data_IF_997081798771
#
_entry.id   IF_997081798771
#
_cell.length_a   1.000
_cell.length_b   1.000
_cell.length_c   1.000
_cell.angle_alpha   90.00
_cell.angle_beta   90.00
_cell.angle_gamma   90.00
#
_symmetry.space_group_name_H-M   'P 1'
#
loop_
_entity.id
_entity.type
_entity.pdbx_description
1 polymer ?
#
# COMPACT_ATOMS: atom_id res chain seq x y z
N UNK A 1 6.38 13.31 -6.39
CA UNK A 1 5.08 12.96 -6.27
C UNK A 1 4.31 14.12 -5.37
N UNK A 2 3.56 14.71 -5.68
CA UNK A 2 2.87 15.73 -4.86
C UNK A 2 1.31 15.46 -4.96
N UNK A 3 0.54 15.20 -4.04
CA UNK A 3 -0.86 14.69 -4.32
C UNK A 3 -1.92 15.70 -4.07
N UNK A 4 -0.99 17.49 -3.97
CA UNK A 4 -2.01 18.14 -3.88
C UNK A 4 -2.25 18.65 -4.86
N UNK A 5 -2.00 18.36 -6.08
CA UNK A 5 -1.62 19.28 -7.23
C UNK A 5 -2.24 17.94 -8.83
N UNK A 6 -2.62 16.98 -7.90
CA UNK A 6 -3.88 16.16 -8.74
C UNK A 6 -5.47 16.60 -8.13
N UNK A 7 -6.01 17.67 -8.42
CA UNK A 7 -6.96 18.28 -8.35
C UNK A 7 -7.99 17.76 -9.28
N UNK A 8 -8.16 16.59 -9.26
CA UNK A 8 -9.85 16.32 -10.67
C UNK A 8 -10.87 17.17 -10.96
N UNK A 9 -10.81 16.82 -12.41
CA UNK A 9 -12.39 17.72 -12.48
C UNK A 9 -13.39 17.70 -12.01
N UNK A 10 -13.58 16.28 -11.14
CA UNK A 10 -14.80 16.29 -10.51
C UNK A 10 -15.00 16.48 -8.75
N UNK A 11 -15.81 17.33 -8.86
CA UNK A 11 -16.37 17.32 -7.21
C UNK A 11 -15.62 16.37 -6.17
N UNK A 12 -14.98 16.25 -5.64
CA UNK A 12 -14.95 15.03 -4.33
C UNK A 12 -14.99 15.19 -3.42
N UNK A 13 -15.64 14.52 -2.91
CA UNK A 13 -16.38 14.37 -1.50
C UNK A 13 -15.85 14.87 -0.41
N UNK A 14 -16.52 15.28 0.66
CA UNK A 14 -16.19 15.83 1.54
C UNK A 14 -15.18 15.10 2.26
N UNK A 15 -15.42 13.88 2.41
CA UNK A 15 -14.10 12.45 2.73
C UNK A 15 -13.02 12.75 2.25
N UNK A 16 -12.77 13.18 0.76
CA UNK A 16 -11.89 12.86 -0.20
C UNK A 16 -10.97 14.38 0.40
N UNK A 17 -11.66 15.06 0.25
CA UNK A 17 -10.97 16.56 0.71
C UNK A 17 -10.67 16.43 1.94
N UNK A 18 -10.97 16.59 2.75
CA UNK A 18 -11.17 15.67 4.47
C UNK A 18 -9.52 14.92 4.92
N UNK A 19 -9.14 14.49 3.86
CA UNK A 19 -8.67 12.77 3.58
C UNK A 19 -7.14 13.80 3.71
N UNK A 20 -7.37 14.39 1.74
CA UNK A 20 -6.17 15.29 1.45
C UNK A 20 -5.13 16.07 2.35
N UNK A 21 -6.16 16.47 3.12
CA UNK A 21 -5.63 17.70 3.72
C UNK A 21 -4.68 16.81 5.14
N UNK A 22 -5.07 16.12 5.04
CA UNK A 22 -4.15 15.13 6.15
C UNK A 22 -3.20 14.31 5.95
N UNK A 23 -2.75 14.24 4.69
CA UNK A 23 -1.54 13.66 3.86
C UNK A 23 -0.54 14.06 4.39
N UNK A 24 -0.44 15.67 4.64
CA UNK A 24 0.97 16.37 5.16
C UNK A 24 2.18 16.11 4.13
N UNK A 25 3.06 15.68 4.68
CA UNK A 25 4.84 15.37 4.00
C UNK A 25 4.19 13.84 3.23
N UNK A 26 2.88 12.80 3.79
CA UNK A 26 2.92 11.86 2.93
C UNK A 26 3.97 10.45 3.27
N UNK A 27 4.53 9.99 2.54
CA UNK A 27 5.25 8.80 2.53
C UNK A 27 6.72 9.00 1.74
N UNK A 28 7.51 8.23 2.20
CA UNK A 28 9.23 8.42 0.98
C UNK A 28 9.14 6.60 1.52
N UNK A 29 9.40 6.66 -0.61
CA UNK A 29 9.46 5.26 -0.99
C UNK A 29 11.08 5.28 -0.88
N UNK A 30 11.59 4.01 -0.16
CA UNK A 30 13.23 4.26 -0.29
C UNK A 30 13.20 2.62 -0.73
N UNK A 31 14.22 2.37 -1.55
CA UNK A 31 15.48 1.00 -2.10
C UNK A 31 16.26 0.59 -1.24
N UNK A 32 16.40 0.14 -0.52
CA UNK A 32 17.39 -0.24 0.41
C UNK A 32 17.89 -2.08 0.35
N UNK A 33 18.76 -1.93 0.23
CA UNK A 33 19.62 -3.92 -0.40
C UNK A 33 18.90 -4.68 -0.70
N UNK A 34 18.10 -3.92 -2.23
CA UNK A 34 17.03 -4.80 -2.74
C UNK A 34 15.75 -4.74 -2.19
N UNK A 35 15.25 -4.39 -1.22
CA UNK A 35 13.65 -4.08 -0.75
C UNK A 35 13.22 -2.98 -0.54
N UNK A 36 11.90 -2.71 -0.63
CA UNK A 36 11.13 -1.72 -0.43
C UNK A 36 11.09 -1.38 0.85
N UNK A 37 11.63 0.15 1.12
CA UNK A 37 10.56 0.53 2.35
C UNK A 37 10.05 1.64 2.29
N UNK A 38 8.84 1.81 3.43
CA UNK A 38 7.62 2.82 3.20
C UNK A 38 8.30 3.52 4.80
N UNK A 39 8.53 5.01 4.64
CA UNK A 39 8.84 5.81 5.57
C UNK A 39 7.48 6.62 6.27
N UNK A 40 6.09 6.53 6.87
CA UNK A 40 5.47 7.61 7.32
C UNK A 40 5.97 8.73 7.95
N UNK A 41 5.56 9.66 6.91
CA UNK A 41 6.48 11.12 7.22
C UNK A 41 4.63 11.69 7.36
N UNK A 42 3.58 11.62 7.21
CA UNK A 42 2.72 12.14 7.46
C UNK A 42 2.11 12.15 8.84
N UNK A 43 1.35 13.27 9.65
CA UNK A 43 0.87 13.08 10.80
C UNK A 43 -0.62 11.93 11.00
N UNK A 44 -0.89 11.28 10.11
CA UNK A 44 -1.88 10.29 10.25
C UNK A 44 -1.11 8.92 9.85
N UNK A 45 -1.88 7.84 10.31
CA UNK A 45 -1.79 6.36 10.07
C UNK A 45 -1.57 6.14 8.72
N UNK A 46 -0.88 5.72 7.95
CA UNK A 46 -0.98 4.80 6.79
C UNK A 46 -1.56 3.01 6.56
N UNK A 47 -1.97 2.74 5.77
CA UNK A 47 -2.42 1.59 5.60
C UNK A 47 -1.80 0.40 4.10
N UNK A 48 -1.13 -0.39 4.67
CA UNK A 48 -0.44 -0.74 3.39
C UNK A 48 -0.93 -2.82 3.43
N UNK A 49 -0.98 -2.81 2.19
CA UNK A 49 -1.04 -4.04 1.67
C UNK A 49 0.15 -4.40 0.75
N UNK A 50 0.66 -5.69 0.80
CA UNK A 50 2.05 -6.11 0.01
C UNK A 50 2.01 -7.63 -0.18
N UNK A 51 2.19 -8.18 -0.94
CA UNK A 51 2.33 -9.44 -1.31
C UNK A 51 3.10 -10.23 -0.67
N UNK A 52 4.31 -9.87 0.00
CA UNK A 52 5.86 -10.26 0.45
C UNK A 52 5.13 -9.85 2.04
N UNK A 53 4.80 -9.16 2.46
CA UNK A 53 4.03 -8.95 3.79
C UNK A 53 3.03 -9.96 4.61
N UNK A 54 2.44 -10.47 3.78
CA UNK A 54 0.70 -11.58 4.15
C UNK A 54 1.57 -12.83 4.71
N UNK A 55 2.42 -13.07 5.54
CA UNK A 55 2.26 -14.30 6.42
C UNK A 55 1.25 -14.43 7.08
N UNK A 56 0.74 -13.12 7.87
CA UNK A 56 -0.50 -13.02 8.73
C UNK A 56 -1.43 -12.62 8.10
N UNK A 57 -2.81 -13.24 8.80
CA UNK A 57 -4.08 -13.88 8.23
C UNK A 57 -4.71 -11.88 8.37
N UNK A 58 -4.48 -10.91 8.59
CA UNK A 58 -4.45 -9.59 8.62
C UNK A 58 -3.90 -8.73 7.17
N UNK A 59 -4.08 -9.07 5.96
CA UNK A 59 -3.93 -8.39 5.02
C UNK A 59 -3.12 -6.89 5.08
N UNK A 60 -3.59 -6.19 5.97
CA UNK A 60 -3.55 -4.96 5.85
C UNK A 60 -2.46 -4.11 7.02
N UNK A 61 -0.67 -3.97 6.78
CA UNK A 61 -0.56 -3.42 7.95
C UNK A 61 -0.48 -1.91 8.03
N UNK A 62 -0.63 -1.86 9.53
CA UNK A 62 -0.97 0.01 9.91
C UNK A 62 0.71 0.51 10.13
N UNK A 63 0.92 1.66 9.99
CA UNK A 63 2.12 2.30 10.07
C UNK A 63 1.77 3.63 10.56
N UNK A 64 2.44 4.09 11.71
CA UNK A 64 1.81 5.19 12.47
C UNK A 64 2.91 6.18 11.95
N UNK A 65 2.38 7.40 12.34
CA UNK A 65 3.12 8.81 11.91
C UNK A 65 4.20 8.49 12.93
N UNK A 66 5.80 8.37 12.19
CA UNK A 66 7.15 8.68 12.29
C UNK A 66 7.85 7.22 12.01
N UNK A 67 7.09 6.41 11.94
CA UNK A 67 7.41 4.52 11.79
C UNK A 67 7.54 4.41 10.43
N UNK A 68 8.45 3.20 10.22
CA UNK A 68 8.67 2.67 8.86
C UNK A 68 8.51 0.82 8.68
N UNK A 69 7.98 0.63 7.66
CA UNK A 69 7.60 -0.73 7.26
C UNK A 69 8.28 -1.48 6.12
N UNK A 70 9.17 -2.09 6.34
CA UNK A 70 9.67 -3.07 4.78
C UNK A 70 8.37 -3.55 4.13
N UNK A 71 8.43 -2.96 2.94
CA UNK A 71 6.96 -2.97 2.71
C UNK A 71 7.13 -4.02 1.26
N UNK A 72 7.78 -4.47 0.96
CA UNK A 72 8.14 -5.50 0.26
C UNK A 72 9.58 -6.05 -0.38
N UNK A 73 9.85 -7.56 0.24
CA UNK A 73 10.76 -8.26 -0.04
C UNK A 73 10.73 -8.55 -0.93
N UNK A 74 12.46 -8.44 -1.52
CA UNK A 74 12.72 -9.27 -3.30
C UNK A 74 12.58 -10.40 -3.10
N UNK A 75 14.19 -10.82 -2.25
CA UNK A 75 14.52 -12.03 -1.67
C UNK A 75 13.57 -13.20 -1.64
N UNK A 76 12.62 -12.94 -0.60
CA UNK A 76 11.57 -14.05 0.04
C UNK A 76 10.43 -13.89 -1.41
N UNK A 77 10.13 -13.06 -2.21
CA UNK A 77 9.56 -12.98 -3.56
C UNK A 77 10.20 -13.50 -4.27
N UNK A 78 11.44 -14.12 -4.47
CA UNK A 78 12.12 -14.20 -5.75
C UNK A 78 11.93 -16.25 -5.65
N UNK A 79 12.25 -16.56 -3.86
CA UNK A 79 12.15 -17.95 -3.51
C UNK A 79 10.43 -18.57 -3.58
N UNK A 80 9.55 -17.36 -3.50
CA UNK A 80 8.35 -17.66 -3.55
C UNK A 80 7.92 -18.15 -4.87
N UNK A 81 8.60 -17.16 -6.11
CA UNK A 81 7.91 -17.19 -7.56
C UNK A 81 8.80 -18.05 -7.94
N UNK A 82 10.04 -19.22 -7.71
CA UNK A 82 10.37 -20.01 -7.71
C UNK A 82 10.11 -21.36 -7.27
N UNK A 83 9.21 -21.44 -6.10
CA UNK A 83 8.33 -22.70 -5.58
C UNK A 83 6.95 -22.80 -5.80
N UNK A 84 6.04 -21.22 -6.35
CA UNK A 84 4.29 -21.55 -6.94
C UNK A 84 4.52 -21.45 -7.86
N UNK A 85 5.90 -22.26 -8.85
CA UNK A 85 6.01 -21.98 -10.36
C UNK A 85 4.92 -23.55 -10.76
N UNK A 86 5.11 -24.12 -9.76
CA UNK A 86 4.10 -25.74 -9.89
C UNK A 86 2.74 -25.62 -9.00
N UNK A 87 2.24 -23.91 -8.54
CA UNK A 87 0.92 -24.02 -7.87
C UNK A 87 -0.14 -22.84 -8.58
N UNK A 88 -0.27 -23.07 -9.41
CA UNK A 88 -1.66 -21.96 -10.13
C UNK A 88 -2.50 -22.30 -9.10
N UNK A 89 -2.86 -21.68 -7.79
CA UNK A 89 -3.49 -21.33 -6.66
C UNK A 89 -4.44 -19.94 -6.80
N UNK A 90 -5.92 -20.20 -7.04
CA UNK A 90 -7.09 -20.20 -6.98
C UNK A 90 -7.35 -18.31 -6.12
N UNK A 91 -6.30 -17.27 -6.35
CA UNK A 91 -6.55 -16.17 -5.66
C UNK A 91 -6.44 -15.12 -7.27
N UNK A 92 -7.79 -14.80 -7.51
CA UNK A 92 -7.99 -14.07 -8.74
C UNK A 92 -7.04 -12.92 -9.04
N UNK A 93 -7.31 -12.42 -10.12
CA UNK A 93 -6.32 -11.22 -10.38
C UNK A 93 -5.42 -10.40 -9.31
N UNK A 94 -4.74 -10.67 -8.33
CA UNK A 94 -3.88 -10.39 -7.50
C UNK A 94 -2.78 -9.94 -8.20
N UNK A 95 -2.18 -8.60 -8.57
CA UNK A 95 -1.15 -7.79 -8.68
C UNK A 95 -0.21 -8.01 -8.22
N UNK A 96 0.57 -9.30 -8.25
CA UNK A 96 2.04 -9.76 -7.42
C UNK A 96 2.61 -8.58 -7.74
N UNK A 97 3.16 -7.77 -7.97
CA UNK A 97 4.04 -6.60 -8.34
C UNK A 97 3.27 -5.29 -8.29
N UNK A 98 2.13 -5.38 -7.33
CA UNK A 98 1.75 -4.22 -7.08
C UNK A 98 1.69 -4.38 -5.33
N UNK A 99 2.21 -2.62 -4.75
CA UNK A 99 1.40 -2.49 -3.09
C UNK A 99 0.32 -1.18 -3.18
N UNK A 100 -0.48 -1.96 -2.54
CA UNK A 100 -1.37 -0.33 -1.48
C UNK A 100 -1.36 0.06 -0.66
N UNK A 101 -1.34 1.58 -0.74
CA UNK A 101 -1.02 2.17 0.54
C UNK A 101 -2.31 3.28 1.11
N UNK A 102 -3.04 3.20 1.81
CA UNK A 102 -3.91 4.23 1.94
C UNK A 102 -3.81 5.49 3.18
N UNK A 103 -4.54 6.66 2.86
CA UNK A 103 -3.73 7.07 4.12
C UNK A 103 -5.11 7.60 5.11
N UNK A 104 -4.91 7.47 6.38
CA UNK A 104 -5.63 7.75 7.51
C UNK A 104 -6.83 6.90 7.50
N UNK A 105 -7.23 5.88 6.51
CA UNK A 105 -8.58 5.01 6.63
C UNK A 105 -8.24 3.77 6.15
N UNK A 106 -8.18 2.98 7.10
CA UNK A 106 -7.84 0.86 6.56
C UNK A 106 -9.05 0.41 6.23
N UNK A 107 -8.31 -0.44 5.61
CA UNK A 107 -9.60 -1.56 4.95
C UNK A 107 -9.48 -2.46 5.38
N UNK A 108 -10.24 -3.73 5.12
CA UNK A 108 -9.78 -5.43 5.43
C UNK A 108 -10.89 -5.70 6.30
N UNK A 109 -10.59 -7.15 6.60
CA UNK A 109 -11.55 -7.45 7.62
C UNK A 109 -11.63 -6.81 9.45
N UNK A 110 -10.44 -5.98 9.52
CA UNK A 110 -10.41 -5.48 11.00
C UNK A 110 -11.28 -4.00 10.46
N UNK A 111 -11.60 -3.96 9.40
CA UNK A 111 -11.82 -2.32 9.57
C UNK A 111 -13.56 -2.12 8.37
N UNK A 112 -14.17 -0.97 8.93
CA UNK A 112 -15.60 -1.01 8.28
C UNK A 112 -15.34 -0.99 6.67
N UNK A 113 -14.36 -0.42 6.05
CA UNK A 113 -13.98 -0.90 4.69
C UNK A 113 -13.80 -2.19 4.56
N UNK A 114 -14.27 -2.79 3.23
CA UNK A 114 -13.91 -4.66 3.25
C UNK A 114 -12.63 -4.25 1.86
N UNK A 115 -13.10 -3.03 1.06
CA UNK A 115 -12.20 -2.69 -0.47
C UNK A 115 -11.26 -1.62 -0.23
N UNK A 116 -10.27 -1.43 -0.25
CA UNK A 116 -9.62 0.02 -1.18
C UNK A 116 -10.20 0.87 -1.73
N UNK A 117 -10.92 0.24 -2.32
CA UNK A 117 -11.85 1.61 -3.33
C UNK A 117 -12.37 2.56 -2.55
N UNK A 118 -12.94 1.99 -1.23
CA UNK A 118 -13.97 2.88 -0.11
C UNK A 118 -12.88 3.64 0.18
N UNK A 119 -12.00 3.54 -0.12
CA UNK A 119 -10.84 4.86 1.23
C UNK A 119 -10.77 5.71 -0.07
N UNK A 120 -10.76 6.84 0.76
CA UNK A 120 -10.92 8.04 0.30
C UNK A 120 -9.72 8.69 -0.49
N UNK A 121 -8.52 8.41 -0.37
CA UNK A 121 -7.51 8.69 -0.52
C UNK A 121 -6.43 7.23 -0.49
N UNK A 122 -5.68 6.74 -2.02
CA UNK A 122 -5.14 5.08 -1.79
C UNK A 122 -4.21 5.54 -2.94
N UNK A 123 -3.25 4.94 -3.04
CA UNK A 123 -2.41 4.61 -4.08
C UNK A 123 -1.82 3.46 -4.13
N UNK A 124 -1.93 2.64 -5.51
CA UNK A 124 -0.93 1.50 -5.95
C UNK A 124 0.41 2.07 -6.42
N UNK A 125 1.23 1.31 -5.78
CA UNK A 125 2.85 1.21 -6.68
C UNK A 125 3.09 0.04 -7.16
N UNK A 126 3.62 0.11 -8.60
CA UNK A 126 3.72 -1.15 -9.62
C UNK A 126 5.40 -1.36 -9.39
N UNK A 127 6.07 -2.29 -9.07
CA UNK A 127 7.49 -2.58 -9.37
C UNK A 127 7.29 -2.94 -10.59
N UNK A 128 8.00 -2.30 -11.61
CA UNK A 128 7.88 -2.76 -12.97
C UNK A 128 9.17 -3.17 -13.27
N UNK A 129 10.26 -3.00 -12.47
CA UNK A 129 11.56 -3.74 -12.53
C UNK A 129 11.51 -5.56 -12.07
N UNK A 130 10.44 -5.66 -11.22
CA UNK A 130 10.62 -6.70 -10.77
C UNK A 130 9.20 -7.52 -11.59
N UNK A 131 9.06 -7.37 -12.81
CA UNK A 131 8.16 -8.00 -13.47
C UNK A 131 8.71 -9.04 -14.30
#
# INVERSE_FOLDING_TARGET
>A
MCLREFCGKQTSSDAVQKTRTKIGLGVTLSLECGDVWIYNRSNVPIFVDSPTLSERWDRVCKVMPGYCLKAFETHSRAQWLAEKQMEQTHLGPIDRFSMKISFAKGWGNMYRRQDIMCCPCWLEVHFSHLR
#
